data_IF_997775803972
#
_entry.id   IF_997775803972
#
_cell.length_a   1.000
_cell.length_b   1.000
_cell.length_c   1.000
_cell.angle_alpha   90.00
_cell.angle_beta   90.00
_cell.angle_gamma   90.00
#
_symmetry.space_group_name_H-M   'P 1'
#
loop_
_entity.id
_entity.type
_entity.pdbx_description
1 polymer ?
#
# COMPACT_ATOMS: atom_id res chain seq x y z
N UNK A 1 2.18 25.30 -8.65
CA UNK A 1 0.94 25.54 -8.31
C UNK A 1 0.96 25.78 -6.55
N UNK A 2 -0.28 26.91 -6.37
CA UNK A 2 -0.33 26.85 -4.44
C UNK A 2 -1.70 26.37 -4.23
N UNK A 3 -1.37 25.31 -3.34
CA UNK A 3 -2.34 24.59 -2.90
C UNK A 3 -3.25 25.72 -1.92
N UNK A 4 -4.94 25.37 -2.11
CA UNK A 4 -5.73 26.63 -1.18
C UNK A 4 -5.66 26.47 0.24
N UNK A 5 -5.88 26.74 1.31
CA UNK A 5 -5.84 27.17 2.89
C UNK A 5 -6.68 26.01 3.52
N UNK A 6 -7.95 25.74 2.85
CA UNK A 6 -8.46 24.48 2.98
C UNK A 6 -7.77 23.16 2.61
N UNK A 7 -6.82 23.02 1.75
CA UNK A 7 -6.63 21.62 1.66
C UNK A 7 -5.43 21.94 2.33
N UNK A 8 -4.40 22.55 2.38
CA UNK A 8 -3.29 22.94 3.72
C UNK A 8 -4.17 22.48 4.99
N UNK A 9 -5.09 22.98 5.94
CA UNK A 9 -5.62 22.71 6.98
C UNK A 9 -5.55 21.12 6.73
N UNK A 10 -6.51 20.83 5.86
CA UNK A 10 -7.19 18.65 5.41
C UNK A 10 -5.95 18.34 5.77
N UNK A 11 -4.87 17.73 5.43
CA UNK A 11 -3.35 17.65 5.43
C UNK A 11 -2.81 18.22 6.80
N UNK A 12 -2.43 19.40 7.26
CA UNK A 12 -2.32 19.51 8.42
C UNK A 12 -3.22 18.59 9.58
N UNK A 13 -4.64 18.89 9.33
CA UNK A 13 -5.44 17.92 10.52
C UNK A 13 -5.37 16.58 10.06
N UNK A 14 -5.16 15.83 8.84
CA UNK A 14 -4.71 14.09 8.71
C UNK A 14 -3.50 13.69 9.14
N UNK A 15 -2.26 15.06 8.89
CA UNK A 15 -1.06 14.73 9.62
C UNK A 15 -0.91 14.71 11.29
N UNK A 16 -1.54 15.89 11.61
CA UNK A 16 -1.43 15.38 13.51
C UNK A 16 -2.41 14.66 13.92
N UNK A 17 -3.51 13.96 13.38
CA UNK A 17 -4.38 13.21 13.24
C UNK A 17 -3.53 11.32 13.80
N UNK A 18 -2.90 11.46 12.31
CA UNK A 18 -1.84 10.45 12.09
C UNK A 18 -0.71 10.02 13.94
N UNK A 19 -0.26 11.83 13.77
CA UNK A 19 1.02 11.69 15.20
C UNK A 19 -0.16 11.29 16.42
N UNK A 20 -1.05 11.80 16.67
CA UNK A 20 -1.79 11.84 17.79
C UNK A 20 -2.45 10.56 18.11
N UNK A 21 -2.70 9.53 17.06
CA UNK A 21 -2.68 8.08 17.16
C UNK A 21 -1.26 7.01 17.49
N UNK A 22 -0.70 7.93 17.13
CA UNK A 22 1.16 7.60 17.12
C UNK A 22 1.33 7.10 18.76
N UNK A 23 1.11 8.67 19.58
CA UNK A 23 1.33 8.96 20.55
C UNK A 23 0.53 7.69 21.86
N UNK A 24 -1.37 7.91 21.18
CA UNK A 24 -1.95 7.48 21.62
C UNK A 24 -2.02 5.90 22.18
N UNK A 25 -1.41 5.33 20.82
CA UNK A 25 -1.26 3.64 21.22
C UNK A 25 0.29 3.33 21.91
N UNK A 26 1.01 4.14 22.05
CA UNK A 26 2.84 4.54 22.32
C UNK A 26 2.64 4.24 23.88
N UNK A 27 1.29 4.68 24.56
CA UNK A 27 1.29 4.28 26.37
C UNK A 27 0.89 2.78 26.57
N UNK A 28 0.99 1.45 25.36
CA UNK A 28 0.62 0.39 25.75
C UNK A 28 1.85 -0.12 25.84
N UNK A 29 2.75 0.01 24.94
CA UNK A 29 3.87 -0.39 24.75
C UNK A 29 4.91 -0.83 25.94
N UNK A 30 5.01 -2.08 26.44
CA UNK A 30 5.46 -2.36 27.63
C UNK A 30 7.05 -3.27 27.51
N UNK A 31 6.69 -3.95 26.18
CA UNK A 31 7.90 -5.30 25.47
C UNK A 31 7.54 -5.36 24.24
N UNK A 32 8.10 -5.79 23.91
CA UNK A 32 8.41 -6.43 22.01
C UNK A 32 7.45 -7.00 21.60
N UNK A 33 6.56 -7.89 22.59
CA UNK A 33 5.03 -8.43 22.08
C UNK A 33 4.05 -7.32 21.78
N UNK A 34 3.99 -6.39 22.23
CA UNK A 34 3.15 -4.87 22.38
C UNK A 34 3.49 -4.55 21.15
N UNK A 35 5.14 -4.25 21.65
CA UNK A 35 5.65 -3.54 19.85
C UNK A 35 5.33 -4.14 18.58
N UNK A 36 5.56 -5.55 18.26
CA UNK A 36 5.45 -5.82 17.15
C UNK A 36 4.26 -6.79 16.91
N UNK A 37 3.04 -7.58 17.84
CA UNK A 37 2.63 -7.93 17.76
C UNK A 37 1.26 -7.21 18.35
N UNK A 38 0.88 -6.34 18.76
CA UNK A 38 -0.09 -6.04 19.49
C UNK A 38 -0.66 -6.66 20.77
N UNK A 39 0.22 -6.93 21.10
CA UNK A 39 -0.29 -8.69 22.55
C UNK A 39 -1.49 -9.38 21.64
N UNK A 40 -1.22 -9.88 20.52
CA UNK A 40 -2.29 -10.73 19.93
C UNK A 40 -3.98 -9.88 19.43
N UNK A 41 -3.96 -9.03 19.99
CA UNK A 41 -5.45 -9.02 20.17
C UNK A 41 -6.24 -8.20 19.65
N UNK A 42 -5.65 -8.02 18.41
CA UNK A 42 -5.90 -6.92 17.52
C UNK A 42 -7.47 -7.78 16.96
N UNK A 43 -8.58 -6.94 16.43
CA UNK A 43 -9.46 -7.22 15.74
C UNK A 43 -9.59 -7.77 14.37
N UNK A 44 -10.39 -8.80 13.95
CA UNK A 44 -10.34 -9.34 12.63
C UNK A 44 -10.26 -8.22 11.56
N UNK A 45 -11.54 -7.31 11.97
CA UNK A 45 -11.62 -6.34 11.07
C UNK A 45 -10.73 -5.35 10.68
N UNK A 46 -10.29 -4.71 11.86
CA UNK A 46 -9.21 -3.83 11.81
C UNK A 46 -7.83 -4.71 10.97
N UNK A 47 -7.32 -5.72 11.59
CA UNK A 47 -5.99 -6.59 10.42
C UNK A 47 -6.52 -6.63 8.98
N UNK A 48 -8.27 -6.64 8.74
CA UNK A 48 -8.25 -7.31 7.48
C UNK A 48 -7.92 -5.29 6.90
N UNK A 49 -8.77 -4.40 7.20
CA UNK A 49 -7.79 -2.99 6.99
C UNK A 49 -6.91 -2.66 6.65
N UNK A 50 -5.85 -3.51 7.65
CA UNK A 50 -5.02 -2.90 7.66
C UNK A 50 -3.67 -3.65 6.78
N UNK A 51 -4.38 -4.91 6.59
CA UNK A 51 -3.97 -5.79 4.83
C UNK A 51 -4.13 -4.90 3.94
N UNK A 52 -5.39 -4.36 3.57
CA UNK A 52 -5.67 -3.24 2.39
C UNK A 52 -4.70 -2.00 2.51
N UNK A 53 -4.95 -1.49 3.64
CA UNK A 53 -3.91 -0.18 3.57
C UNK A 53 -2.28 -0.73 3.35
N UNK A 54 -2.12 -1.96 3.84
CA UNK A 54 -0.56 -2.34 3.35
C UNK A 54 -0.46 -2.36 1.86
N UNK A 55 -1.43 -3.68 1.15
CA UNK A 55 -1.34 -4.03 -0.21
C UNK A 55 -1.76 -2.72 -1.40
N UNK A 56 -1.91 -1.58 -0.47
CA UNK A 56 -2.28 -0.23 -1.21
C UNK A 56 -1.45 0.59 -1.30
N UNK A 57 -0.69 1.38 -2.47
CA UNK A 57 0.55 1.78 -2.25
C UNK A 57 -0.32 3.27 -3.23
N UNK A 58 0.49 4.79 -2.89
CA UNK A 58 -0.06 5.62 -3.77
C UNK A 58 0.58 4.92 -5.23
N UNK A 59 1.06 4.16 -5.90
CA UNK A 59 1.64 3.50 -6.75
C UNK A 59 0.19 2.96 -7.40
N UNK A 60 -0.49 2.34 -6.53
CA UNK A 60 -1.70 1.41 -6.89
C UNK A 60 -2.71 2.68 -7.12
N UNK A 61 -2.88 3.82 -6.27
CA UNK A 61 -3.85 4.32 -6.73
C UNK A 61 -4.18 5.33 -7.91
N UNK A 62 -3.06 5.65 -8.33
CA UNK A 62 -2.55 6.11 -9.84
C UNK A 62 -2.78 5.53 -10.81
N UNK A 63 -1.39 4.29 -10.84
CA UNK A 63 -1.41 3.28 -11.84
C UNK A 63 -2.39 2.67 -12.45
N UNK A 64 -3.92 2.20 -11.26
CA UNK A 64 -4.92 1.57 -11.60
C UNK A 64 -6.20 2.48 -12.39
N UNK A 65 -6.25 3.59 -12.36
CA UNK A 65 -7.27 4.19 -13.04
C UNK A 65 -6.61 4.64 -14.60
N UNK A 66 -4.93 4.83 -14.32
CA UNK A 66 -4.12 4.64 -15.83
C UNK A 66 -4.29 3.78 -16.55
N UNK A 67 -4.15 2.68 -16.17
CA UNK A 67 -4.66 1.52 -16.84
C UNK A 67 -6.00 0.85 -17.23
N UNK A 68 -6.55 1.19 -16.85
CA UNK A 68 -8.12 1.72 -17.27
C UNK A 68 -8.51 2.97 -18.37
N UNK A 69 -7.70 3.92 -18.68
CA UNK A 69 -7.71 5.01 -19.30
C UNK A 69 -7.14 4.39 -20.40
N UNK A 70 -5.74 3.93 -20.38
CA UNK A 70 -5.25 3.88 -21.60
C UNK A 70 -4.53 2.49 -21.76
N UNK A 71 -4.05 1.92 -22.35
CA UNK A 71 -2.97 0.83 -22.98
C UNK A 71 -2.05 1.41 -22.97
N UNK A 72 -0.82 0.52 -22.35
CA UNK A 72 0.65 0.92 -22.55
C UNK A 72 1.45 1.02 -23.55
N UNK A 73 2.27 0.81 -23.59
CA UNK A 73 3.46 0.83 -24.83
C UNK A 73 3.46 -0.70 -25.42
N UNK A 74 2.70 -1.49 -24.81
CA UNK A 74 2.84 -3.23 -25.12
C UNK A 74 1.16 -3.34 -25.71
N UNK A 75 0.55 -2.35 -25.54
CA UNK A 75 -0.57 -2.51 -26.39
C UNK A 75 -1.83 -3.64 -24.88
N UNK A 76 -1.62 -3.66 -23.69
CA UNK A 76 -1.71 -3.73 -22.57
C UNK A 76 -2.75 -3.28 -21.37
N UNK A 77 -4.23 -3.18 -21.05
CA UNK A 77 -4.59 -2.23 -20.84
C UNK A 77 -5.54 -1.12 -22.06
N UNK A 78 -6.13 -0.02 -21.08
CA UNK A 78 -7.46 0.67 -21.94
C UNK A 78 -8.68 0.09 -21.44
N UNK A 79 -8.82 -0.81 -20.25
CA UNK A 79 -10.03 -1.63 -20.45
C UNK A 79 -9.89 -2.22 -18.90
N UNK A 80 -11.18 -3.03 -18.93
CA UNK A 80 -10.90 -3.79 -17.37
C UNK A 80 -10.43 -4.92 -17.07
N UNK A 81 -9.60 -5.43 -17.98
CA UNK A 81 -8.58 -6.85 -18.11
C UNK A 81 -7.99 -6.92 -16.62
N UNK A 82 -7.19 -6.08 -16.16
CA UNK A 82 -6.98 -5.79 -14.66
C UNK A 82 -7.34 -7.17 -13.83
N UNK A 83 -8.85 -6.45 -13.93
CA UNK A 83 -9.77 -7.19 -12.89
C UNK A 83 -9.16 -8.91 -12.76
N UNK A 84 -8.71 -9.76 -14.34
CA UNK A 84 -8.24 -10.76 -14.10
C UNK A 84 -7.32 -11.44 -13.30
N UNK A 85 -6.44 -10.28 -13.16
CA UNK A 85 -5.03 -10.07 -12.03
C UNK A 85 -5.44 -10.42 -10.40
N UNK A 86 -7.02 -9.88 -10.11
CA UNK A 86 -7.44 -9.30 -8.90
C UNK A 86 -8.30 -10.48 -8.83
N UNK A 87 -8.91 -11.42 -9.19
CA UNK A 87 -9.48 -12.40 -9.36
C UNK A 87 -8.21 -13.89 -9.22
N UNK A 88 -6.90 -13.80 -9.31
CA UNK A 88 -5.82 -14.62 -8.92
C UNK A 88 -5.51 -13.78 -7.80
N UNK A 89 -5.21 -12.96 -7.14
CA UNK A 89 -5.44 -12.32 -6.20
C UNK A 89 -6.90 -13.04 -4.99
N UNK A 90 -7.64 -12.99 -4.97
CA UNK A 90 -8.60 -14.32 -3.96
C UNK A 90 -8.16 -15.37 -4.12
N UNK A 91 -7.98 -16.72 -5.36
CA UNK A 91 -7.57 -17.46 -5.16
C UNK A 91 -6.15 -17.35 -4.89
N UNK A 92 -5.15 -16.95 -4.41
CA UNK A 92 -3.96 -16.76 -3.38
C UNK A 92 -3.85 -16.80 -2.32
N UNK A 93 -4.95 -15.88 -2.11
CA UNK A 93 -5.94 -15.47 -0.51
C UNK A 93 -6.20 -17.00 -0.15
N UNK A 94 -7.38 -17.65 -0.44
CA UNK A 94 -7.59 -19.35 -0.24
C UNK A 94 -6.27 -20.38 0.10
N UNK A 95 -5.18 -19.85 -1.33
CA UNK A 95 -4.03 -20.90 -0.78
C UNK A 95 -3.49 -20.55 0.83
N UNK A 96 -3.66 -19.49 0.62
CA UNK A 96 -2.71 -19.06 2.40
C UNK A 96 -3.43 -19.07 3.56
N UNK A 97 -5.25 -19.14 3.53
CA UNK A 97 -5.82 -19.53 4.41
C UNK A 97 -5.41 -21.15 4.48
N UNK A 98 -5.42 -21.83 3.33
CA UNK A 98 -5.41 -23.41 3.72
C UNK A 98 -3.77 -24.26 4.15
N UNK A 99 -3.10 -23.29 3.59
CA UNK A 99 -1.59 -23.68 3.51
C UNK A 99 -0.75 -22.64 5.06
N UNK A 100 -0.75 -21.97 5.12
CA UNK A 100 -0.32 -20.64 5.42
C UNK A 100 -0.36 -20.64 6.89
N UNK A 101 -1.94 -20.05 7.31
CA UNK A 101 -1.95 -19.99 8.22
C UNK A 101 -2.27 -20.71 9.19
N UNK A 102 -2.65 -22.26 9.52
CA UNK A 102 -2.19 -23.25 9.99
C UNK A 102 -0.86 -23.26 10.68
N UNK A 103 0.05 -23.20 9.88
CA UNK A 103 1.26 -23.09 10.15
C UNK A 103 1.89 -21.99 11.02
N UNK A 104 1.42 -20.91 10.96
CA UNK A 104 1.65 -19.47 12.17
C UNK A 104 1.48 -19.91 13.01
N UNK A 105 0.32 -20.36 13.47
CA UNK A 105 -0.46 -21.01 14.54
C UNK A 105 -0.38 -22.13 15.37
N UNK A 106 0.78 -22.87 14.85
CA UNK A 106 1.25 -24.00 15.64
C UNK A 106 2.20 -23.51 17.07
N UNK A 107 2.64 -22.13 16.95
CA UNK A 107 3.63 -21.46 18.08
C UNK A 107 3.38 -20.56 18.18
N UNK A 108 4.09 -19.58 19.47
CA UNK A 108 4.61 -18.29 19.03
C UNK A 108 5.81 -17.89 18.45
N UNK A 109 5.48 -17.16 17.08
CA UNK A 109 6.18 -16.72 15.87
C UNK A 109 6.06 -14.95 16.33
N UNK A 110 7.35 -14.61 16.08
CA UNK A 110 7.21 -13.01 15.92
C UNK A 110 7.97 -12.83 14.15
N UNK A 111 8.40 -13.65 13.99
CA UNK A 111 8.62 -13.47 12.34
C UNK A 111 8.56 -14.55 11.48
N UNK A 112 7.74 -14.65 10.56
CA UNK A 112 7.53 -15.77 9.46
C UNK A 112 8.41 -16.86 9.07
N UNK A 113 10.51 -15.86 9.12
CA UNK A 113 11.70 -16.74 8.90
C UNK A 113 11.79 -17.73 10.14
N UNK A 114 11.16 -17.37 11.39
CA UNK A 114 11.35 -18.47 12.74
C UNK A 114 10.69 -19.81 11.95
N UNK A 115 9.44 -20.16 11.08
CA UNK A 115 9.38 -21.47 10.22
C UNK A 115 10.23 -21.96 9.71
N UNK A 116 10.93 -21.35 8.79
CA UNK A 116 12.51 -21.97 8.60
C UNK A 116 13.20 -22.49 8.99
N UNK A 117 13.65 -21.80 10.32
CA UNK A 117 14.53 -21.90 11.06
C UNK A 117 14.44 -24.01 11.91
N UNK A 118 13.00 -23.82 12.16
CA UNK A 118 12.45 -25.14 12.80
C UNK A 118 12.22 -26.25 11.22
N UNK A 119 12.55 -26.09 10.21
CA UNK A 119 12.22 -27.04 9.11
C UNK A 119 13.87 -26.89 8.30
N UNK A 120 14.76 -26.22 8.00
CA UNK A 120 15.87 -26.24 7.56
C UNK A 120 17.16 -25.51 8.64
N UNK A 121 16.80 -24.47 9.70
CA UNK A 121 17.85 -24.68 10.62
C UNK A 121 18.56 -23.11 9.99
N UNK A 122 18.82 -22.20 10.84
CA UNK A 122 19.11 -21.23 11.10
C UNK A 122 19.98 -20.11 9.92
N UNK A 123 20.65 -20.84 9.19
CA UNK A 123 21.12 -20.54 8.17
C UNK A 123 20.49 -19.59 7.25
N UNK A 124 19.45 -21.12 6.53
CA UNK A 124 18.11 -20.55 5.85
C UNK A 124 16.76 -19.61 6.25
N UNK A 125 16.66 -19.52 7.49
CA UNK A 125 16.07 -18.35 8.46
C UNK A 125 16.72 -17.14 7.84
N UNK A 126 18.65 -17.33 8.36
CA UNK A 126 19.30 -16.15 7.90
C UNK A 126 18.85 -15.86 6.81
N UNK A 127 19.50 -16.10 5.71
CA UNK A 127 19.46 -15.70 4.56
C UNK A 127 18.06 -15.18 3.99
N UNK A 128 17.41 -15.97 4.52
CA UNK A 128 15.61 -15.33 4.08
C UNK A 128 15.30 -14.20 4.47
N UNK A 129 15.80 -13.80 5.99
CA UNK A 129 15.24 -12.80 6.46
C UNK A 129 16.20 -11.29 6.45
N UNK A 130 17.82 -11.94 5.72
CA UNK A 130 18.91 -11.14 5.13
C UNK A 130 18.08 -10.30 3.49
N UNK A 131 17.79 -11.42 3.33
CA UNK A 131 17.01 -11.03 1.40
C UNK A 131 15.84 -10.11 1.83
N UNK A 132 14.76 -10.44 2.60
CA UNK A 132 13.46 -9.39 2.90
C UNK A 132 14.08 -8.28 3.43
N UNK A 133 15.21 -8.05 4.21
CA UNK A 133 15.70 -6.59 4.98
C UNK A 133 15.83 -5.90 3.58
N UNK A 134 17.21 -6.41 2.96
CA UNK A 134 17.75 -5.67 1.52
C UNK A 134 16.26 -5.51 0.77
N UNK A 135 15.58 -6.42 -0.17
CA UNK A 135 15.08 -6.24 -0.86
C UNK A 135 13.86 -5.38 -0.79
N UNK A 136 13.47 -5.08 0.73
CA UNK A 136 11.92 -4.44 0.93
C UNK A 136 12.33 -3.17 1.27
N UNK A 137 13.74 -3.21 1.95
CA UNK A 137 14.53 -1.86 1.85
C UNK A 137 14.29 -0.78 0.82
N UNK A 138 14.23 -1.72 -0.49
CA UNK A 138 15.22 -0.84 -1.82
C UNK A 138 13.89 -0.43 -2.57
N UNK A 139 12.96 -1.92 -2.42
CA UNK A 139 11.30 -1.45 -2.98
C UNK A 139 10.27 -0.24 -2.27
N UNK A 140 10.48 -0.27 -1.01
CA UNK A 140 9.84 0.81 -0.39
C UNK A 140 10.06 1.84 -0.57
N UNK A 141 12.19 2.18 -0.34
CA UNK A 141 12.28 3.73 -1.00
C UNK A 141 12.37 3.94 -2.33
N UNK A 142 12.13 3.28 -3.22
CA UNK A 142 11.62 3.45 -4.85
C UNK A 142 10.50 3.79 -4.67
N UNK A 143 9.22 3.14 -4.06
CA UNK A 143 8.27 3.34 -4.09
C UNK A 143 8.06 4.80 -3.68
N UNK A 144 8.56 5.20 -1.93
CA UNK A 144 9.05 6.32 -1.20
C UNK A 144 9.22 7.85 -2.23
N UNK A 145 10.32 7.17 -3.25
CA UNK A 145 10.23 8.53 -4.67
C UNK A 145 8.98 8.72 -5.33
N UNK A 146 8.90 7.17 -5.71
CA UNK A 146 7.31 7.58 -6.79
C UNK A 146 6.32 8.13 -6.05
N UNK A 147 5.97 8.14 -4.98
CA UNK A 147 5.12 8.78 -4.19
C UNK A 147 5.43 10.23 -4.42
N UNK A 148 6.68 10.43 -3.94
CA UNK A 148 7.44 12.14 -3.63
C UNK A 148 6.73 12.54 -5.52
N UNK A 149 7.27 11.74 -6.45
CA UNK A 149 6.73 13.03 -7.91
C UNK A 149 5.55 12.80 -8.15
N UNK A 150 4.56 11.87 -7.41
CA UNK A 150 3.34 12.28 -7.68
C UNK A 150 2.81 13.50 -6.31
N UNK A 151 3.49 13.60 -5.34
CA UNK A 151 3.07 15.05 -4.42
C UNK A 151 3.75 16.24 -5.45
N UNK A 152 4.77 16.29 -5.85
CA UNK A 152 5.34 17.37 -6.73
C UNK A 152 4.12 17.55 -7.98
N UNK A 153 4.10 16.60 -8.41
CA UNK A 153 2.73 17.23 -9.55
C UNK A 153 1.19 17.56 -8.82
N UNK A 154 1.12 17.66 -8.14
CA UNK A 154 -0.39 17.80 -7.25
C UNK A 154 0.57 19.27 -6.36
N UNK A 155 1.32 19.47 -5.44
CA UNK A 155 1.25 20.46 -5.05
C UNK A 155 2.59 21.45 -5.46
N UNK A 156 3.35 21.58 -6.50
CA UNK A 156 4.65 21.90 -7.02
C UNK A 156 5.65 21.69 -5.82
N UNK A 157 5.20 21.51 -4.68
CA UNK A 157 6.87 20.93 -3.88
C UNK A 157 7.74 20.23 -3.95
N UNK A 158 9.09 20.49 -3.45
CA UNK A 158 10.35 19.89 -3.96
C UNK A 158 10.36 18.28 -3.43
N UNK A 159 10.74 17.48 -4.15
CA UNK A 159 11.50 15.65 -4.10
C UNK A 159 11.36 15.72 -2.64
N UNK A 160 12.73 16.03 -2.07
CA UNK A 160 13.23 15.58 -1.28
C UNK A 160 12.13 16.20 -0.07
N UNK A 161 11.53 17.88 -0.01
CA UNK A 161 10.36 17.95 0.79
C UNK A 161 9.41 16.54 0.88
N UNK A 162 8.81 16.41 0.09
CA UNK A 162 7.61 15.46 -0.26
C UNK A 162 8.51 13.87 0.75
N UNK A 163 9.47 13.77 0.10
CA UNK A 163 9.81 12.72 0.79
C UNK A 163 10.34 12.59 2.28
N UNK A 164 10.77 13.69 3.09
CA UNK A 164 11.05 13.72 4.58
C UNK A 164 9.99 13.90 5.17
N UNK A 165 8.67 14.70 4.84
CA UNK A 165 7.45 15.09 5.43
C UNK A 165 7.39 13.33 5.47
N UNK A 166 6.40 12.78 4.50
CA UNK A 166 6.18 10.84 4.58
C UNK A 166 6.67 10.44 5.79
N UNK A 167 8.09 10.46 5.14
CA UNK A 167 9.30 9.60 5.95
C UNK A 167 9.18 9.95 7.38
N UNK A 168 9.29 10.75 7.83
CA UNK A 168 10.01 11.68 9.12
C UNK A 168 8.43 11.62 10.27
N UNK A 169 6.99 12.05 9.86
CA UNK A 169 5.91 12.00 10.20
C UNK A 169 5.53 10.27 10.31
N UNK A 170 6.21 9.05 9.38
CA UNK A 170 5.83 8.08 9.22
C UNK A 170 6.64 7.20 10.18
N UNK A 171 7.98 7.60 10.50
CA UNK A 171 8.78 7.01 11.33
C UNK A 171 8.66 7.19 12.44
N UNK A 172 7.80 8.69 13.00
CA UNK A 172 7.71 9.15 14.31
C UNK A 172 6.47 8.18 15.06
N UNK A 173 5.00 7.95 14.01
CA UNK A 173 3.89 7.70 14.73
C UNK A 173 4.23 6.15 14.92
N UNK A 174 5.36 5.30 14.00
CA UNK A 174 6.04 4.14 13.98
C UNK A 174 6.72 3.89 15.32
N UNK A 175 7.32 4.72 15.23
CA UNK A 175 8.28 4.46 16.34
C UNK A 175 7.83 4.56 17.76
N UNK A 176 6.80 5.54 17.88
CA UNK A 176 5.75 5.43 19.13
C UNK A 176 4.78 4.59 19.42
N UNK A 177 4.42 4.12 18.38
CA UNK A 177 3.09 3.23 18.87
C UNK A 177 3.05 2.01 17.89
N UNK A 178 4.22 1.72 17.89
CA UNK A 178 4.70 0.36 17.13
C UNK A 178 3.11 -0.49 16.16
N UNK A 179 2.93 -1.57 16.13
CA UNK A 179 2.09 -2.62 15.42
C UNK A 179 0.72 -1.81 15.66
N UNK A 180 0.50 -1.46 17.18
CA UNK A 180 -0.75 -1.36 17.52
C UNK A 180 -1.15 -0.10 16.45
N UNK A 181 -0.25 1.02 16.72
CA UNK A 181 -0.41 1.93 16.11
C UNK A 181 -0.50 2.50 14.12
N UNK A 182 0.47 0.95 13.84
CA UNK A 182 0.31 0.88 12.28
C UNK A 182 -1.19 0.26 12.01
N UNK A 183 -1.70 -0.26 12.75
CA UNK A 183 -2.97 -1.34 12.57
C UNK A 183 -4.05 -0.35 12.66
N UNK A 184 -4.44 0.12 13.52
CA UNK A 184 -5.01 1.80 13.64
C UNK A 184 -4.82 2.79 12.77
N UNK A 185 -3.58 3.59 12.56
CA UNK A 185 -3.49 4.23 11.37
C UNK A 185 -3.88 4.19 10.06
N UNK A 186 -3.60 2.83 9.89
CA UNK A 186 -4.09 2.06 8.89
C UNK A 186 -5.50 2.00 8.58
N UNK A 187 -6.42 1.48 9.26
CA UNK A 187 -7.74 1.48 9.21
C UNK A 187 -8.19 2.94 8.85
N UNK A 188 -7.69 3.81 9.45
CA UNK A 188 -8.24 5.43 9.21
C UNK A 188 -7.70 5.55 7.76
N UNK A 189 -6.62 5.01 7.13
CA UNK A 189 -6.03 5.72 6.35
C UNK A 189 -6.61 4.66 5.07
N UNK A 190 -6.77 3.76 5.05
CA UNK A 190 -7.98 3.07 4.66
C UNK A 190 -9.24 4.37 3.90
N UNK A 191 -10.14 4.16 5.21
CA UNK A 191 -11.16 4.91 4.74
C UNK A 191 -11.07 6.20 4.36
N UNK A 192 -9.84 7.26 4.58
CA UNK A 192 -9.19 8.43 3.84
C UNK A 192 -9.57 8.33 2.20
N UNK A 193 -8.64 7.03 2.14
CA UNK A 193 -8.36 6.92 0.43
C UNK A 193 -9.19 6.47 -0.32
N UNK A 194 -10.13 5.64 0.31
CA UNK A 194 -11.30 5.48 -0.26
C UNK A 194 -12.65 6.40 -0.46
N UNK A 195 -12.51 7.09 0.64
CA UNK A 195 -13.48 8.48 0.72
C UNK A 195 -12.86 9.27 -0.72
N UNK A 196 -11.81 9.55 -0.39
CA UNK A 196 -11.26 10.56 -1.05
C UNK A 196 -11.26 10.03 -2.84
N UNK A 197 -11.17 8.88 -2.95
CA UNK A 197 -11.45 8.04 -4.09
C UNK A 197 -12.55 8.28 -5.23
N UNK A 198 -13.70 8.41 -3.70
CA UNK A 198 -15.49 7.96 -4.02
C UNK A 198 -16.13 9.59 -4.62
N UNK A 199 -15.21 10.71 -3.92
CA UNK A 199 -15.74 11.71 -3.90
C UNK A 199 -15.02 12.04 -5.18
N UNK A 200 -13.86 12.01 -5.60
CA UNK A 200 -13.25 12.08 -6.91
C UNK A 200 -14.72 11.35 -7.87
N UNK A 201 -14.38 10.38 -7.83
CA UNK A 201 -15.02 9.66 -8.57
C UNK A 201 -16.62 10.13 -9.24
N UNK A 202 -17.11 10.54 -7.82
CA UNK A 202 -18.83 11.05 -7.48
C UNK A 202 -18.64 12.52 -8.64
N UNK A 203 -17.49 13.28 -8.54
CA UNK A 203 -17.53 14.86 -8.85
C UNK A 203 -17.30 14.63 -10.13
N UNK A 204 -16.17 13.98 -10.70
CA UNK A 204 -15.97 12.95 -12.01
C UNK A 204 -16.90 12.88 -13.33
N UNK A 205 -17.77 11.96 -12.43
CA UNK A 205 -19.17 11.51 -13.21
C UNK A 205 -20.18 12.39 -13.01
N UNK A 206 -20.36 13.55 -12.49
CA UNK A 206 -21.21 14.39 -12.45
C UNK A 206 -20.71 15.90 -13.43
N UNK A 207 -19.02 15.87 -13.81
CA UNK A 207 -18.86 16.66 -14.82
C UNK A 207 -18.61 16.28 -16.14
N UNK A 208 -18.96 15.27 -16.49
CA UNK A 208 -19.54 14.36 -17.49
C UNK A 208 -20.67 14.57 -18.33
N UNK A 209 -20.65 15.47 -19.36
CA UNK A 209 -22.23 15.53 -20.07
C UNK A 209 -22.95 14.34 -20.40
N UNK A 210 -24.78 14.12 -19.54
CA UNK A 210 -25.16 12.86 -19.78
C UNK A 210 -24.73 11.92 -18.49
N UNK A 211 -23.53 11.92 -17.86
CA UNK A 211 -23.39 11.28 -16.66
C UNK A 211 -23.10 9.89 -17.28
N UNK A 212 -23.59 8.91 -16.21
CA UNK A 212 -23.28 7.65 -16.25
C UNK A 212 -23.84 6.92 -17.79
N UNK A 213 -25.25 7.23 -18.40
CA UNK A 213 -25.60 7.14 -19.58
C UNK A 213 -23.91 7.22 -20.59
N UNK A 214 -23.68 8.48 -20.44
CA UNK A 214 -22.44 8.79 -21.51
C UNK A 214 -21.60 8.12 -21.16
N UNK A 215 -20.58 7.56 -19.54
CA UNK A 215 -19.97 6.84 -19.67
C UNK A 215 -19.85 5.62 -20.28
N UNK A 216 -21.47 4.65 -19.91
CA UNK A 216 -21.38 3.39 -20.29
C UNK A 216 -21.67 3.46 -22.36
N UNK A 217 -22.20 4.34 -22.76
CA UNK A 217 -22.23 4.71 -24.13
C UNK A 217 -20.73 4.65 -24.74
N UNK A 218 -19.67 5.15 -24.91
CA UNK A 218 -18.48 5.83 -25.04
C UNK A 218 -17.99 4.81 -24.36
N UNK A 219 -18.20 4.77 -23.11
CA UNK A 219 -17.02 3.03 -22.60
C UNK A 219 -17.71 2.02 -23.73
N UNK A 220 -18.47 1.55 -24.01
CA UNK A 220 -18.61 0.51 -24.93
C UNK A 220 -18.27 0.54 -26.52
N UNK A 221 -18.46 1.90 -26.91
CA UNK A 221 -17.92 2.57 -28.29
C UNK A 221 -16.24 1.84 -28.23
N UNK A 222 -15.48 2.53 -27.06
CA UNK A 222 -14.47 2.27 -27.11
C UNK A 222 -13.86 0.58 -26.64
N UNK A 223 -14.41 -0.31 -26.23
CA UNK A 223 -14.17 -1.59 -25.61
C UNK A 223 -13.47 -1.64 -24.47
N UNK A 224 -14.38 -0.39 -23.13
CA UNK A 224 -13.49 -0.18 -22.06
C UNK A 224 -13.59 -1.21 -20.99
N UNK A 225 -15.01 -1.67 -21.19
CA UNK A 225 -15.62 -2.60 -20.52
C UNK A 225 -15.33 -4.24 -20.80
N UNK A 226 -14.20 -3.96 -21.49
CA UNK A 226 -13.56 -5.97 -21.68
C UNK A 226 -12.99 -6.05 -20.21
N UNK A 227 -13.56 -7.36 -20.14
CA UNK A 227 -12.79 -7.81 -18.26
C UNK A 227 -12.42 -8.79 -19.01
N UNK A 228 -12.27 -9.83 -20.02
CA UNK A 228 -11.40 -10.71 -20.22
C UNK A 228 -10.32 -10.70 -21.06
N UNK A 229 -9.83 -11.57 -21.21
CA UNK A 229 -8.25 -11.43 -22.54
C UNK A 229 -8.29 -12.77 -22.52
N UNK A 230 -8.94 -13.92 -23.16
CA UNK A 230 -8.16 -15.31 -23.47
C UNK A 230 -7.20 -15.71 -23.94
N UNK A 231 -6.38 -14.65 -24.57
CA UNK A 231 -5.09 -14.43 -25.53
C UNK A 231 -3.94 -16.01 -24.63
N UNK A 232 -3.46 -16.50 -25.63
CA UNK A 232 -2.54 -17.79 -24.69
C UNK A 232 -1.13 -16.77 -25.34
N UNK A 233 -0.57 -15.49 -24.96
CA UNK A 233 0.51 -14.97 -25.35
C UNK A 233 1.33 -14.82 -23.87
N UNK A 234 2.87 -15.83 -23.46
CA UNK A 234 3.38 -15.41 -23.08
C UNK A 234 4.37 -13.96 -22.57
N UNK A 235 4.08 -13.13 -23.49
CA UNK A 235 4.52 -11.76 -23.37
C UNK A 235 3.50 -10.58 -23.06
N UNK A 236 2.82 -11.30 -22.90
CA UNK A 236 1.19 -10.29 -22.30
C UNK A 236 1.34 -11.01 -20.64
N UNK A 237 0.95 -9.83 -19.65
CA UNK A 237 0.65 -9.76 -18.50
C UNK A 237 -0.32 -9.84 -18.11
N UNK A 238 -1.34 -9.18 -18.89
CA UNK A 238 -2.76 -9.46 -18.26
C UNK A 238 -4.03 -9.59 -19.22
N UNK A 239 -3.42 -11.06 -19.70
CA UNK A 239 -4.34 -12.02 -20.11
C UNK A 239 -5.24 -12.95 -19.23
N UNK A 240 -6.15 -12.93 -19.61
CA UNK A 240 -6.83 -14.43 -18.35
C UNK A 240 -5.30 -15.33 -17.30
N UNK A 241 -5.06 -16.11 -18.31
CA UNK A 241 -3.72 -17.05 -17.47
C UNK A 241 -3.21 -16.64 -17.23
N UNK A 242 -2.56 -15.36 -17.62
CA UNK A 242 -0.86 -14.57 -16.49
C UNK A 242 -1.66 -13.38 -15.34
N UNK A 243 -2.91 -13.70 -15.67
CA UNK A 243 -3.53 -12.58 -14.64
C UNK A 243 -3.90 -13.49 -13.11
N UNK A 244 -4.82 -14.85 -13.68
CA UNK A 244 -5.16 -15.59 -12.42
C UNK A 244 -4.04 -16.53 -12.14
N UNK A 245 -3.36 -16.98 -13.21
CA UNK A 245 -1.85 -17.62 -12.21
C UNK A 245 -1.23 -16.67 -11.60
N UNK A 246 -0.80 -15.52 -12.23
CA UNK A 246 0.54 -15.08 -11.89
C UNK A 246 0.13 -13.95 -10.42
N UNK A 247 -1.41 -13.39 -10.58
CA UNK A 247 -2.12 -13.06 -9.20
C UNK A 247 -2.16 -13.79 -8.54
N UNK A 248 -2.37 -15.41 -8.60
CA UNK A 248 -2.56 -16.13 -7.30
C UNK A 248 -0.74 -16.30 -6.98
N UNK A 249 -0.16 -16.84 -7.73
CA UNK A 249 1.43 -16.80 -6.96
C UNK A 249 1.99 -15.47 -6.99
N UNK A 250 1.83 -14.33 -7.14
CA UNK A 250 1.69 -13.48 -6.03
C UNK A 250 1.24 -12.91 -4.73
N UNK A 251 0.04 -12.82 -4.61
CA UNK A 251 -0.25 -13.17 -3.63
C UNK A 251 -0.07 -14.19 -2.39
N UNK A 252 0.36 -15.20 -3.10
CA UNK A 252 0.51 -16.49 -1.88
C UNK A 252 1.99 -16.22 -1.81
N UNK A 253 2.68 -15.26 -2.73
CA UNK A 253 4.36 -15.12 -2.00
C UNK A 253 4.02 -13.75 -0.94
N UNK A 254 3.48 -12.50 -1.16
CA UNK A 254 2.95 -11.63 -0.83
C UNK A 254 2.25 -11.85 0.55
N UNK A 255 1.12 -12.46 0.48
CA UNK A 255 0.94 -12.85 1.75
C UNK A 255 1.02 -13.90 2.56
N UNK A 256 1.47 -14.97 2.13
CA UNK A 256 1.84 -16.11 2.43
C UNK A 256 3.59 -16.07 3.37
N UNK A 257 4.41 -15.57 2.54
CA UNK A 257 5.45 -15.71 3.07
C UNK A 257 6.40 -14.32 3.83
N UNK A 258 6.26 -13.42 2.96
CA UNK A 258 6.72 -11.78 3.55
C UNK A 258 5.84 -11.25 5.09
N UNK A 259 7.05 -11.00 5.73
CA UNK A 259 6.69 -10.45 7.30
C UNK A 259 6.25 -9.48 7.14
N UNK A 260 6.16 -8.83 6.47
CA UNK A 260 4.70 -7.68 6.17
C UNK A 260 3.05 -8.00 6.38
N UNK A 261 2.96 -9.09 5.52
CA UNK A 261 1.53 -9.42 5.73
C UNK A 261 1.12 -10.16 6.89
N UNK A 262 2.12 -11.25 7.22
CA UNK A 262 2.29 -12.46 8.16
C UNK A 262 2.34 -11.95 9.73
N UNK A 263 2.94 -10.50 9.94
CA UNK A 263 2.48 -10.01 10.90
C UNK A 263 1.37 -9.60 11.89
N UNK A 264 0.90 -9.47 10.60
CA UNK A 264 -1.01 -8.66 10.88
C UNK A 264 -1.31 -10.35 11.17
N UNK A 265 -1.32 -11.17 10.51
CA UNK A 265 -1.98 -12.70 11.55
C UNK A 265 -1.52 -12.95 12.55
N UNK A 266 -0.28 -12.74 13.11
CA UNK A 266 0.53 -13.28 14.32
C UNK A 266 -0.13 -11.70 15.18
N UNK A 267 -1.24 -11.06 14.91
CA UNK A 267 -1.72 -10.10 15.32
C UNK A 267 -2.70 -10.33 16.20
N UNK A 268 -3.02 -11.31 15.22
CA UNK A 268 -4.66 -11.79 15.88
C UNK A 268 -4.66 -12.55 16.76
N UNK A 269 -5.77 -12.51 17.66
CA UNK A 269 -5.87 -13.91 18.89
C UNK A 269 -5.63 -15.29 18.31
N UNK A 270 -6.33 -15.77 17.42
CA UNK A 270 -6.14 -17.07 16.99
C UNK A 270 -6.08 -17.02 14.99
N UNK A 271 -6.16 -18.75 14.48
CA UNK A 271 -6.28 -19.03 13.24
C UNK A 271 -7.39 -18.67 12.36
N UNK A 272 -8.34 -18.74 13.30
CA UNK A 272 -10.13 -18.40 12.34
C UNK A 272 -10.12 -16.50 12.52
N UNK A 273 -9.60 -15.47 13.46
CA UNK A 273 -9.53 -14.05 12.94
C UNK A 273 -8.53 -14.08 12.26
N UNK A 274 -7.44 -14.38 11.90
CA UNK A 274 -6.20 -14.33 10.37
C UNK A 274 -7.00 -14.42 9.21
N UNK A 275 -7.93 -15.59 9.23
CA UNK A 275 -9.02 -15.81 8.43
C UNK A 275 -9.58 -15.30 7.57
N UNK A 276 -10.58 -14.52 8.60
CA UNK A 276 -11.56 -13.70 8.37
C UNK A 276 -10.74 -12.62 8.09
N UNK A 277 -9.93 -12.11 8.84
CA UNK A 277 -9.44 -11.03 8.30
C UNK A 277 -8.54 -10.81 7.20
N UNK A 278 -7.67 -11.73 6.22
CA UNK A 278 -7.47 -12.45 4.93
C UNK A 278 -8.28 -12.42 3.72
N UNK A 279 -9.53 -12.94 4.05
CA UNK A 279 -10.41 -12.95 3.24
C UNK A 279 -11.55 -11.88 3.28
N UNK A 280 -11.92 -11.04 4.39
CA UNK A 280 -12.75 -9.62 4.05
C UNK A 280 -11.62 -8.85 3.57
N UNK A 281 -10.18 -9.24 3.86
CA UNK A 281 -9.41 -7.71 2.96
C UNK A 281 -9.59 -8.39 1.55
N UNK A 282 -9.59 -9.49 1.12
CA UNK A 282 -9.93 -9.62 -0.60
C UNK A 282 -11.04 -9.09 -0.88
N UNK A 283 -12.45 -9.09 -0.41
CA UNK A 283 -13.55 -8.40 -0.47
C UNK A 283 -13.71 -6.91 -1.02
N UNK A 284 -12.48 -6.39 -0.32
CA UNK A 284 -12.15 -5.22 -0.10
C UNK A 284 -11.61 -4.46 -1.00
N UNK A 285 -10.33 -5.52 -1.50
CA UNK A 285 -9.93 -5.28 -2.36
C UNK A 285 -9.87 -5.20 -4.06
N UNK A 286 -11.06 -6.24 -4.03
CA UNK A 286 -11.96 -6.14 -5.05
C UNK A 286 -12.55 -5.25 -5.44
N UNK A 287 -13.44 -4.55 -3.99
CA UNK A 287 -14.41 -3.63 -4.54
C UNK A 287 -13.52 -2.35 -4.64
N UNK A 288 -12.48 -2.30 -4.36
CA UNK A 288 -11.26 -0.95 -4.27
C UNK A 288 -10.95 -1.09 -6.08
N UNK A 289 -10.51 -2.15 -6.07
CA UNK A 289 -9.74 -2.34 -7.94
C UNK A 289 -11.34 -2.25 -8.65
N UNK A 290 -12.12 -2.10 -8.53
CA UNK A 290 -13.35 -2.29 -9.55
C UNK A 290 -13.33 -0.70 -9.32
N UNK A 291 -13.63 0.36 -8.01
CA UNK A 291 -13.23 1.91 -8.09
C UNK A 291 -12.52 2.79 -8.66
N UNK A 292 -11.17 1.90 -8.94
CA UNK A 292 -10.13 2.96 -9.61
C UNK A 292 -9.90 2.70 -11.23
N UNK A 293 -10.12 1.76 -11.50
CA UNK A 293 -10.78 0.86 -12.83
C UNK A 293 -11.84 1.77 -13.71
N UNK A 294 -13.25 2.13 -12.77
CA UNK A 294 -14.21 2.99 -13.32
C UNK A 294 -13.63 4.31 -13.16
N UNK A 295 -12.81 4.90 -11.92
CA UNK A 295 -12.07 6.36 -12.13
C UNK A 295 -11.53 6.09 -13.61
N UNK A 296 -10.47 5.27 -13.95
CA UNK A 296 -10.03 5.02 -14.99
C UNK A 296 -10.73 5.56 -16.58
N UNK A 297 -11.62 4.56 -16.66
CA UNK A 297 -13.26 4.69 -17.55
C UNK A 297 -13.30 6.21 -17.60
N UNK A 298 -13.91 6.56 -16.62
CA UNK A 298 -14.96 7.99 -16.74
C UNK A 298 -14.00 8.99 -17.01
N UNK A 299 -12.29 9.16 -16.59
CA UNK A 299 -11.29 10.05 -17.04
C UNK A 299 -11.47 9.94 -18.48
N UNK A 300 -10.83 8.85 -18.61
CA UNK A 300 -11.32 8.64 -20.67
C UNK A 300 -12.59 9.10 -21.46
N UNK A 301 -13.75 8.82 -20.75
CA UNK A 301 -15.00 9.36 -21.00
C UNK A 301 -14.90 11.08 -20.81
N UNK A 302 -14.43 11.33 -19.69
CA UNK A 302 -14.24 12.50 -19.44
C UNK A 302 -13.39 13.59 -20.74
N UNK A 303 -12.18 13.19 -20.74
CA UNK A 303 -11.21 14.20 -21.97
C UNK A 303 -11.12 13.37 -22.96
N UNK A 304 -12.26 12.51 -23.23
CA UNK A 304 -12.75 12.52 -25.20
C UNK A 304 -13.61 13.31 -25.27
N UNK A 305 -14.51 13.99 -24.08
CA UNK A 305 -15.47 15.18 -24.34
C UNK A 305 -14.68 16.41 -24.10
N UNK A 306 -13.89 16.59 -23.54
CA UNK A 306 -12.81 17.89 -23.31
C UNK A 306 -11.18 17.19 -23.62
N UNK A 307 -10.81 17.86 -24.67
CA UNK A 307 -9.60 17.47 -25.33
C UNK A 307 -8.52 18.15 -24.58
N UNK A 308 -8.20 18.70 -22.96
CA UNK A 308 -7.55 19.66 -22.71
C UNK A 308 -6.62 19.33 -22.03
N UNK A 309 -6.15 17.84 -22.06
CA UNK A 309 -4.49 17.22 -21.83
C UNK A 309 -3.80 18.14 -22.50
N UNK A 310 -2.63 18.42 -21.63
CA UNK A 310 -1.45 19.55 -22.09
C UNK A 310 -0.35 17.33 -22.33
N UNK A 311 0.03 17.51 -23.34
CA UNK A 311 1.11 17.04 -24.17
C UNK A 311 1.77 16.00 -22.96
N UNK A 312 2.35 16.64 -22.58
CA UNK A 312 3.41 15.88 -21.39
C UNK A 312 2.70 15.03 -20.14
N UNK A 313 1.30 15.53 -20.01
CA UNK A 313 0.49 14.69 -19.14
C UNK A 313 -0.45 13.49 -20.40
N UNK A 314 -0.73 13.85 -21.30
CA UNK A 314 -1.67 12.67 -22.75
C UNK A 314 -0.32 11.81 -22.80
N UNK A 315 0.99 12.37 -22.82
CA UNK A 315 2.49 11.23 -22.96
C UNK A 315 2.23 10.46 -21.81
N UNK A 316 1.40 10.44 -20.68
CA UNK A 316 1.52 9.85 -19.06
C UNK A 316 0.77 8.63 -18.70
N UNK A 317 0.08 8.45 -18.63
CA UNK A 317 -1.62 7.90 -18.19
C UNK A 317 -1.50 8.00 -16.46
N UNK A 318 -0.49 7.88 -15.94
CA UNK A 318 -0.34 8.03 -14.82
C UNK A 318 0.08 9.28 -14.02
N UNK A 319 -0.05 10.00 -15.09
CA UNK A 319 -0.13 11.90 -14.41
C UNK A 319 -1.69 12.49 -14.71
N UNK A 320 -2.72 11.47 -15.37
CA UNK A 320 -4.07 12.31 -15.92
C UNK A 320 -5.03 12.37 -14.73
N UNK A 321 -4.93 11.20 -13.82
CA UNK A 321 -5.78 11.54 -12.47
C UNK A 321 -5.41 12.38 -11.41
N UNK A 322 -3.77 12.40 -10.94
CA UNK A 322 -3.52 13.68 -10.56
C UNK A 322 -3.59 14.84 -11.59
N UNK A 323 -3.53 14.96 -12.55
CA UNK A 323 -4.02 16.32 -13.06
C UNK A 323 -5.20 16.88 -13.03
N UNK A 324 -6.32 15.93 -12.85
CA UNK A 324 -7.71 15.91 -12.98
C UNK A 324 -8.03 16.37 -11.32
N UNK A 325 -7.22 15.58 -10.81
CA UNK A 325 -7.47 16.45 -9.09
C UNK A 325 -7.52 17.80 -8.75
N UNK A 326 -6.08 18.11 -9.67
CA UNK A 326 -5.67 19.59 -9.08
C UNK A 326 -6.24 20.87 -10.37
N UNK A 327 -7.49 20.07 -11.53
CA UNK A 327 -7.80 21.19 -12.39
C UNK A 327 -9.21 21.37 -12.27
N UNK A 328 -9.34 19.96 -11.74
CA UNK A 328 -11.07 19.81 -11.84
C UNK A 328 -11.64 19.92 -10.37
N UNK A 329 -10.98 19.29 -9.49
CA UNK A 329 -11.75 19.37 -8.45
C UNK A 329 -11.83 21.07 -7.35
N UNK A 330 -13.15 21.00 -6.71
CA UNK A 330 -12.67 22.17 -5.72
C UNK A 330 -12.07 22.14 -4.36
N UNK A 331 -11.36 23.37 -4.12
CA UNK A 331 -10.31 23.34 -2.73
C UNK A 331 -11.17 22.45 -1.50
N UNK A 332 -10.40 21.57 -0.62
CA UNK A 332 -11.06 21.31 0.22
C UNK A 332 -10.78 19.64 -0.15
N UNK A 333 -11.62 19.41 -1.52
CA UNK A 333 -11.42 17.97 -2.14
C UNK A 333 -10.25 17.66 -2.46
N UNK A 334 -9.43 19.07 -3.15
CA UNK A 334 -7.48 18.54 -4.15
C UNK A 334 -7.25 18.43 -2.31
N UNK A 335 -7.19 18.64 -1.34
CA UNK A 335 -6.38 18.17 0.29
C UNK A 335 -6.58 16.73 0.73
N UNK A 336 -8.23 16.42 0.48
CA UNK A 336 -8.74 15.08 0.65
C UNK A 336 -7.89 14.02 0.09
N UNK A 337 -8.01 14.28 -1.34
CA UNK A 337 -7.52 13.37 -2.05
C UNK A 337 -6.03 13.38 -2.20
N UNK A 338 -4.69 14.38 -1.85
CA UNK A 338 -3.76 14.50 -1.39
C UNK A 338 -3.23 13.83 -0.30
N UNK A 339 -4.61 14.09 1.03
CA UNK A 339 -4.21 12.80 2.21
C UNK A 339 -4.56 11.66 1.60
N UNK A 340 -5.37 11.28 1.08
CA UNK A 340 -5.57 9.80 0.63
C UNK A 340 -4.16 9.26 -0.21
N UNK A 341 -3.62 10.21 -0.74
CA UNK A 341 -2.31 9.86 -1.36
C UNK A 341 -1.16 9.51 -0.10
N UNK A 342 -1.18 10.72 0.47
CA UNK A 342 -0.34 9.98 1.82
C UNK A 342 -0.93 9.46 2.69
N UNK A 343 -1.69 8.89 2.80
CA UNK A 343 -2.68 7.84 3.37
C UNK A 343 -2.33 6.49 3.19
N UNK A 344 -2.33 6.35 1.69
CA UNK A 344 -1.60 4.99 1.17
C UNK A 344 -0.26 4.73 0.97
N UNK A 345 0.46 5.76 1.00
CA UNK A 345 2.11 5.78 1.53
C UNK A 345 2.70 5.56 2.48
N UNK A 346 1.87 6.14 3.30
CA UNK A 346 2.44 6.25 4.61
C UNK A 346 1.74 4.73 5.39
N UNK A 347 0.75 4.22 5.11
CA UNK A 347 0.63 2.79 5.11
C UNK A 347 1.12 1.95 4.89
N UNK A 348 1.74 1.74 3.78
CA UNK A 348 2.84 0.93 3.22
C UNK A 348 4.10 1.19 3.63
N UNK A 349 4.35 2.18 3.84
CA UNK A 349 6.18 2.41 4.75
C UNK A 349 5.85 2.41 6.45
N UNK A 350 5.01 2.49 7.40
CA UNK A 350 5.12 2.09 8.58
C UNK A 350 4.96 0.70 8.57
N UNK A 351 4.24 -0.33 8.02
CA UNK A 351 4.29 -1.33 7.95
C UNK A 351 5.39 -2.12 7.90
N UNK A 352 6.32 -1.65 6.68
CA UNK A 352 7.70 -1.86 6.46
C UNK A 352 9.10 -1.68 7.27
N UNK A 353 8.40 -0.63 8.54
CA UNK A 353 9.14 -0.12 9.10
C UNK A 353 9.38 -1.32 10.13
N UNK A 354 8.06 -1.27 10.60
CA UNK A 354 7.78 -2.14 12.21
C UNK A 354 8.41 -3.57 11.24
N UNK A 355 8.12 -4.12 10.79
CA UNK A 355 8.28 -5.31 9.91
C UNK A 355 9.77 -5.47 9.75
N UNK A 356 10.72 -4.52 9.59
CA UNK A 356 11.97 -4.98 8.92
C UNK A 356 12.92 -4.32 10.51
N UNK A 357 12.01 -3.82 11.29
CA UNK A 357 12.46 -3.68 13.06
C UNK A 357 12.39 -4.73 13.48
N UNK A 358 11.09 -5.46 13.54
CA UNK A 358 10.82 -7.41 13.73
C UNK A 358 12.30 -8.00 13.41
N UNK A 359 11.96 -8.32 12.12
CA UNK A 359 13.61 -9.20 11.76
C UNK A 359 14.61 -8.70 12.18
N UNK A 360 15.30 -7.49 12.22
CA UNK A 360 16.41 -7.18 12.44
C UNK A 360 16.79 -7.47 14.03
N UNK A 361 15.56 -7.26 14.91
CA UNK A 361 15.67 -7.91 15.71
C UNK A 361 15.90 -9.07 16.60
N UNK A 362 14.90 -10.03 16.23
CA UNK A 362 14.33 -11.47 16.24
C UNK A 362 15.23 -12.34 15.93
N UNK A 363 15.57 -11.91 14.41
CA UNK A 363 16.69 -13.05 13.73
C UNK A 363 17.93 -12.84 13.60
N UNK A 364 18.74 -11.28 13.92
CA UNK A 364 19.97 -11.10 14.13
C UNK A 364 20.23 -10.83 15.72
N UNK A 365 19.50 -9.50 16.29
CA UNK A 365 20.27 -8.50 16.84
C UNK A 365 20.28 -9.75 18.26
N UNK A 366 18.92 -10.07 18.78
CA UNK A 366 18.71 -10.68 19.81
C UNK A 366 19.55 -12.22 20.37
N UNK A 367 19.85 -12.87 19.01
CA UNK A 367 20.04 -14.29 19.07
C UNK A 367 21.93 -14.05 18.53
N UNK A 368 22.12 -13.11 18.29
CA UNK A 368 23.84 -13.30 18.06
C UNK A 368 24.30 -12.21 18.78
N UNK A 369 24.00 -10.51 19.16
CA UNK A 369 24.84 -9.54 20.44
C UNK A 369 24.29 -9.58 21.03
N UNK A 370 22.92 -10.19 21.59
CA UNK A 370 22.31 -9.37 22.52
C UNK A 370 21.02 -10.54 23.50
N UNK A 371 21.78 -11.93 23.78
CA UNK A 371 20.93 -12.56 24.60
C UNK A 371 20.71 -12.75 25.92
N UNK A 372 19.72 -12.91 26.31
CA UNK A 372 18.79 -12.60 27.79
C UNK A 372 19.01 -11.06 28.47
N UNK A 373 18.90 -10.05 27.42
CA UNK A 373 18.60 -8.87 27.80
C UNK A 373 17.23 -8.96 28.21
N UNK A 374 16.73 -7.73 28.62
CA UNK A 374 15.59 -7.29 29.84
C UNK A 374 14.43 -6.42 28.41
N UNK A 375 13.09 -7.01 28.71
CA UNK A 375 12.17 -5.95 27.53
C UNK A 375 12.58 -4.85 27.30
N UNK A 376 12.73 -4.06 28.20
CA UNK A 376 13.05 -2.89 28.23
C UNK A 376 14.16 -2.36 26.97
N UNK A 377 15.11 -2.91 27.12
CA UNK A 377 16.53 -3.00 26.31
C UNK A 377 15.92 -3.67 24.77
N UNK A 378 15.35 -4.80 24.79
CA UNK A 378 14.65 -5.03 23.60
C UNK A 378 13.58 -4.07 22.81
N UNK A 379 12.67 -3.71 23.83
CA UNK A 379 12.16 -2.34 23.14
C UNK A 379 12.39 -1.21 22.78
N UNK A 380 13.62 -0.71 23.67
CA UNK A 380 14.34 0.26 23.18
C UNK A 380 15.39 0.35 21.85
N UNK A 381 16.23 -1.23 21.85
CA UNK A 381 16.48 -1.33 20.28
C UNK A 381 15.37 -1.29 19.04
N UNK A 382 14.10 -2.12 19.31
CA UNK A 382 12.76 -2.16 18.08
C UNK A 382 13.50 -0.95 17.72
N UNK A 383 12.51 0.08 18.90
CA UNK A 383 12.51 1.80 18.26
C UNK A 383 13.49 2.19 17.48
N UNK A 384 14.63 2.07 18.22
CA UNK A 384 15.53 2.16 17.36
C UNK A 384 16.29 2.11 16.05
N UNK A 385 15.61 0.44 15.73
CA UNK A 385 16.04 -0.02 14.51
C UNK A 385 14.70 0.29 13.33
N UNK A 386 13.13 0.83 13.85
CA UNK A 386 12.34 1.32 13.35
C UNK A 386 12.67 2.51 12.68
N UNK A 387 13.30 3.53 13.35
CA UNK A 387 13.50 4.62 12.91
C UNK A 387 15.28 4.32 12.40
N UNK A 388 16.26 3.31 11.93
CA UNK A 388 17.22 3.05 11.19
C UNK A 388 16.72 2.72 10.49
N UNK A 389 15.85 1.73 9.65
CA UNK A 389 14.73 1.30 8.42
C UNK A 389 14.24 2.66 8.11
N UNK A 390 13.47 3.79 8.55
CA UNK A 390 13.14 4.88 8.15
C UNK A 390 13.98 5.52 7.39
N UNK A 391 15.58 5.99 8.18
CA UNK A 391 16.65 6.40 7.63
C UNK A 391 17.19 5.94 6.61
N UNK A 392 17.11 4.37 6.22
CA UNK A 392 17.64 3.68 5.27
C UNK A 392 16.70 3.62 3.95
N UNK A 393 15.24 3.50 3.89
CA UNK A 393 13.66 3.95 3.01
C UNK A 393 14.09 5.14 2.20
N UNK A 394 14.62 6.26 3.53
CA UNK A 394 14.61 7.51 2.99
C UNK A 394 15.81 7.95 2.03
N UNK A 395 16.91 7.45 2.58
CA UNK A 395 18.30 7.28 1.55
C UNK A 395 18.12 6.80 0.39
N UNK A 396 17.18 5.74 0.53
CA UNK A 396 17.34 4.98 -1.22
C UNK A 396 16.39 5.87 -2.09
N UNK A 397 15.34 6.50 -1.62
CA UNK A 397 14.46 7.36 -2.25
C UNK A 397 15.23 8.75 -2.38
N UNK A 398 15.95 9.15 -1.41
CA UNK A 398 17.00 10.43 -2.29
C UNK A 398 17.79 10.03 -2.85
N UNK A 399 18.24 8.53 -3.35
CA UNK A 399 19.74 8.31 -4.70
C UNK A 399 18.60 8.28 -5.51
N UNK A 400 17.16 7.25 -5.29
CA UNK A 400 16.53 7.78 -6.91
C UNK A 400 16.55 9.03 -6.97
N UNK A 401 16.05 9.77 -6.54
CA UNK A 401 16.07 11.28 -7.17
C UNK A 401 17.39 11.28 -7.72
N UNK A 402 18.49 11.51 -7.33
CA UNK A 402 19.86 11.83 -8.13
C UNK A 402 19.85 11.24 -8.97
N UNK A 403 19.38 9.39 -8.79
CA UNK A 403 19.48 8.76 -10.28
C UNK A 403 18.69 9.26 -11.35
N UNK A 404 17.49 9.52 -11.14
CA UNK A 404 16.74 10.09 -12.32
C UNK A 404 16.83 11.86 -12.91
N UNK A 405 17.70 12.54 -12.17
CA UNK A 405 18.12 13.34 -12.41
C UNK A 405 19.35 13.85 -13.39
N UNK A 406 20.33 12.28 -13.90
CA UNK A 406 21.57 11.96 -14.84
C UNK A 406 20.72 11.17 -15.53
#
# INVERSE_FOLDING_TARGET
MQLHILDLIVLVAYMGGVLLFGWYFGRKQKDIRDYFLSDREAPWWALAGSIVATETSTVTFISVPAFAFAANARGEGGNLTFMQLVVGYMIGRLIVVAIFIPLYFRGELFTVYQLLDKRFGGSVKRTAASLFLITRSLADGVRLFATALVLVALTGWADPTSILIIGVVTIVYTYLGGMSAVIWTDVVQLVIYVVGALVAAVILLTRIPGGWGEVVMVGNEFHKFQLFDFTMDLGRSYTFWAGVIGGAFLTTATHGTDQLMVQRYLCSKDARQATLALLSSGVIIFAQFVLFLFIGIMLFVFYHHFPTLPPDVASRADRIFPYFIVTELPPGVVGLVIAAIFAAAMSTLSSSLNSSAATALTDFYRPLLARNRSDVHYLRVSRALTALWGGVQIIVAIVAIAMQQR
#
